data_IF_182629578465
#
_entry.id   IF_182629578465
#
_cell.length_a   1.000
_cell.length_b   1.000
_cell.length_c   1.000
_cell.angle_alpha   90.00
_cell.angle_beta   90.00
_cell.angle_gamma   90.00
#
_symmetry.space_group_name_H-M   'P 1'
#
loop_
_entity.id
_entity.type
_entity.pdbx_description
1 polymer ?
#
# COMPACT_ATOMS: atom_id res chain seq x y z
N UNK A 1 3.08 13.05 -13.73
CA UNK A 1 3.13 11.63 -14.09
C UNK A 1 2.67 10.42 -12.83
N UNK A 2 3.49 10.59 -11.72
CA UNK A 2 3.10 9.59 -10.48
C UNK A 2 1.63 9.56 -10.14
N UNK A 3 1.18 10.88 -9.97
CA UNK A 3 -0.33 11.07 -9.55
C UNK A 3 -1.12 9.83 -10.42
N UNK A 4 -0.89 10.09 -11.63
CA UNK A 4 -1.68 9.59 -12.59
C UNK A 4 -1.58 7.68 -12.07
N UNK A 5 0.36 7.11 -12.13
CA UNK A 5 0.40 5.76 -11.71
C UNK A 5 -0.60 5.38 -10.45
N UNK A 6 -0.41 6.79 -9.47
CA UNK A 6 -1.17 6.52 -8.01
C UNK A 6 -2.80 6.00 -8.16
N UNK A 7 -3.01 6.70 -9.01
CA UNK A 7 -4.43 6.43 -9.56
C UNK A 7 -4.83 5.48 -10.21
N UNK A 8 -3.96 5.00 -10.66
CA UNK A 8 -4.10 3.70 -11.40
C UNK A 8 -3.70 2.18 -10.44
N UNK A 9 -2.98 2.71 -9.38
CA UNK A 9 -2.55 1.46 -8.70
C UNK A 9 -4.14 1.36 -7.77
N UNK A 10 -4.68 2.74 -7.41
CA UNK A 10 -6.02 2.61 -6.72
C UNK A 10 -7.19 1.82 -7.35
N UNK A 11 -7.53 1.57 -8.47
CA UNK A 11 -7.85 1.19 -9.84
C UNK A 11 -7.81 0.12 -9.36
N UNK A 12 -6.69 -0.72 -9.55
CA UNK A 12 -6.59 -1.97 -9.19
C UNK A 12 -6.52 -2.58 -7.93
N UNK A 13 -6.29 -1.88 -6.77
CA UNK A 13 -6.84 -2.11 -5.90
C UNK A 13 -8.29 -2.30 -5.93
N UNK A 14 -8.90 -1.72 -5.94
CA UNK A 14 -10.26 -1.79 -6.08
C UNK A 14 -10.58 -2.03 -6.56
N UNK A 15 -10.07 -3.17 -7.74
CA UNK A 15 -10.10 -4.79 -8.63
C UNK A 15 -9.94 -5.77 -7.56
N UNK A 16 -9.05 -5.26 -6.86
CA UNK A 16 -8.21 -6.88 -6.13
C UNK A 16 -9.35 -7.04 -4.81
N UNK A 17 -9.70 -5.77 -4.13
CA UNK A 17 -10.54 -6.18 -3.36
C UNK A 17 -11.79 -6.36 -3.29
N UNK A 18 -12.08 -5.56 -4.72
CA UNK A 18 -13.89 -6.41 -5.01
C UNK A 18 -13.41 -8.24 -4.90
N UNK A 19 -12.10 -8.27 -5.71
CA UNK A 19 -12.51 -9.62 -6.43
C UNK A 19 -12.01 -10.74 -4.88
N UNK A 20 -11.60 -10.48 -3.80
CA UNK A 20 -11.13 -10.61 -2.84
C UNK A 20 -12.68 -11.00 -2.13
N UNK A 21 -13.31 -10.10 -1.92
CA UNK A 21 -14.67 -10.00 -1.34
C UNK A 21 -15.21 -11.55 -1.93
N UNK A 22 -15.47 -11.29 -3.33
CA UNK A 22 -16.23 -12.25 -4.25
C UNK A 22 -15.69 -13.94 -4.17
N UNK A 23 -14.08 -13.75 -3.70
CA UNK A 23 -13.83 -15.32 -3.48
C UNK A 23 -14.38 -15.67 -2.33
N UNK A 24 -14.48 -15.04 -1.09
CA UNK A 24 -14.83 -15.23 0.60
C UNK A 24 -16.56 -15.22 0.28
N UNK A 25 -17.15 -14.61 -0.11
CA UNK A 25 -18.80 -15.11 -0.68
C UNK A 25 -19.21 -15.80 -1.60
N UNK A 26 -18.56 -16.39 -2.89
CA UNK A 26 -18.71 -17.59 -3.43
C UNK A 26 -17.85 -18.75 -2.83
N UNK A 27 -17.08 -18.69 -2.05
CA UNK A 27 -15.97 -19.85 -1.64
C UNK A 27 -15.40 -20.55 -2.85
N UNK A 28 -14.88 -19.80 -3.53
CA UNK A 28 -14.55 -19.81 -5.06
C UNK A 28 -13.04 -19.48 -5.24
N UNK A 29 -11.62 -20.22 -4.83
CA UNK A 29 -10.33 -19.68 -5.00
C UNK A 29 -10.24 -19.29 -6.64
N UNK A 30 -10.77 -19.38 -7.35
CA UNK A 30 -10.53 -19.12 -8.72
C UNK A 30 -10.64 -17.77 -8.57
N UNK A 31 -11.80 -16.67 -8.02
CA UNK A 31 -11.73 -15.68 -8.15
C UNK A 31 -10.22 -14.58 -7.49
N UNK A 32 -9.81 -15.82 -6.47
CA UNK A 32 -8.51 -15.17 -5.82
C UNK A 32 -7.33 -14.96 -7.07
N UNK A 33 -7.41 -15.88 -7.98
CA UNK A 33 -5.69 -15.44 -8.82
C UNK A 33 -6.10 -13.61 -9.56
N UNK A 34 -7.49 -13.29 -10.29
CA UNK A 34 -7.67 -11.95 -10.57
C UNK A 34 -7.43 -10.96 -9.53
N UNK A 35 -7.61 -11.15 -8.85
CA UNK A 35 -7.78 -10.50 -7.23
C UNK A 35 -6.29 -10.58 -7.06
N UNK A 36 -5.45 -11.53 -6.83
CA UNK A 36 -3.45 -11.40 -6.77
C UNK A 36 -3.18 -10.50 -7.76
N UNK A 37 -3.70 -10.90 -8.96
CA UNK A 37 -2.73 -9.94 -9.88
C UNK A 37 -2.97 -8.84 -10.15
N UNK A 38 -4.14 -8.37 -10.02
CA UNK A 38 -4.48 -6.88 -9.44
C UNK A 38 -3.91 -6.01 -8.56
N UNK A 39 -3.10 -6.44 -7.74
CA UNK A 39 -2.96 -5.99 -6.64
C UNK A 39 -1.48 -5.76 -6.76
N UNK A 40 -0.71 -6.80 -7.86
CA UNK A 40 0.83 -7.30 -8.36
C UNK A 40 0.77 -6.20 -8.82
N UNK A 41 -0.06 -6.16 -10.19
CA UNK A 41 -0.33 -4.92 -10.98
C UNK A 41 -0.06 -3.55 -10.20
N UNK A 42 -1.02 -3.17 -9.33
CA UNK A 42 -1.23 -2.30 -8.54
C UNK A 42 0.09 -1.89 -7.83
N UNK A 43 0.68 -2.80 -7.04
CA UNK A 43 1.85 -2.30 -6.24
C UNK A 43 3.21 -2.09 -7.31
N UNK A 44 3.28 -2.72 -8.23
CA UNK A 44 4.29 -1.96 -9.06
C UNK A 44 3.77 -0.80 -9.47
N UNK A 45 2.90 -0.40 -9.99
CA UNK A 45 2.03 1.36 -10.27
C UNK A 45 2.50 2.25 -9.47
N UNK A 46 2.16 1.55 -7.86
CA UNK A 46 2.09 2.54 -6.44
C UNK A 46 3.93 2.51 -6.46
N UNK A 47 4.86 1.53 -6.48
CA UNK A 47 5.87 1.59 -6.36
C UNK A 47 6.45 2.78 -7.07
N UNK A 48 6.55 2.81 -8.35
CA UNK A 48 6.64 3.59 -10.08
C UNK A 48 6.43 4.97 -9.38
N UNK A 49 4.65 5.16 -8.41
CA UNK A 49 5.05 6.35 -8.39
C UNK A 49 5.39 6.68 -7.59
N UNK A 50 6.02 6.19 -6.48
CA UNK A 50 6.69 6.80 -4.99
C UNK A 50 8.12 7.15 -5.54
N UNK A 51 8.58 6.29 -6.55
CA UNK A 51 10.19 5.98 -6.92
C UNK A 51 9.99 7.83 -8.06
N UNK A 52 8.89 8.00 -8.86
CA UNK A 52 8.94 9.26 -9.30
C UNK A 52 8.86 10.11 -8.66
N UNK A 53 8.03 10.24 -7.88
CA UNK A 53 7.78 11.46 -6.57
C UNK A 53 8.92 11.71 -6.29
N UNK A 54 9.69 10.73 -5.20
CA UNK A 54 11.44 10.94 -4.98
C UNK A 54 12.16 11.67 -5.74
N UNK A 55 12.16 11.24 -7.42
CA UNK A 55 12.86 11.77 -8.15
C UNK A 55 12.54 13.29 -8.01
N UNK A 56 11.36 13.71 -8.37
CA UNK A 56 10.71 15.12 -8.44
C UNK A 56 11.31 15.92 -7.14
N UNK A 57 10.81 15.35 -6.09
CA UNK A 57 11.61 16.08 -4.85
C UNK A 57 12.64 16.07 -4.55
N UNK A 58 13.50 15.16 -4.48
CA UNK A 58 14.78 14.44 -4.79
C UNK A 58 15.00 14.33 -2.95
N UNK A 59 14.27 13.74 -2.42
CA UNK A 59 14.02 12.96 -0.92
C UNK A 59 12.89 11.93 -1.13
N UNK A 60 13.31 11.04 0.02
CA UNK A 60 11.81 10.35 0.04
C UNK A 60 10.58 10.63 0.49
N UNK A 61 10.00 10.56 -0.28
CA UNK A 61 8.77 10.87 -0.51
C UNK A 61 7.49 10.20 1.12
N UNK A 62 8.02 11.42 1.56
CA UNK A 62 7.73 10.29 3.08
C UNK A 62 7.08 11.28 4.33
N UNK A 63 6.93 12.91 4.22
CA UNK A 63 7.29 14.42 4.75
C UNK A 63 5.97 15.10 4.60
N UNK A 64 4.89 14.82 3.24
CA UNK A 64 3.66 15.07 3.48
C UNK A 64 2.66 13.78 3.47
N UNK A 65 1.66 14.17 4.09
CA UNK A 65 0.63 13.43 4.62
C UNK A 65 0.09 12.47 3.12
N UNK A 66 0.19 13.36 1.88
CA UNK A 66 -0.33 11.80 1.19
C UNK A 66 1.29 10.85 0.55
N UNK A 67 1.96 11.48 0.75
CA UNK A 67 3.34 10.45 0.88
C UNK A 67 3.09 10.06 2.32
N UNK A 68 2.88 10.18 3.16
CA UNK A 68 3.36 9.14 4.09
C UNK A 68 1.93 8.09 3.97
N UNK A 69 0.80 8.20 3.85
CA UNK A 69 -0.47 7.27 3.66
C UNK A 69 0.14 6.69 2.07
N UNK A 70 0.47 6.82 1.08
CA UNK A 70 0.62 6.45 0.12
C UNK A 70 2.03 5.30 0.51
N UNK A 71 3.20 6.01 1.17
CA UNK A 71 4.39 4.95 1.38
C UNK A 71 4.11 3.69 2.08
N UNK A 72 2.79 4.01 3.14
CA UNK A 72 2.52 2.86 4.41
C UNK A 72 1.88 2.04 3.22
N UNK A 73 0.52 2.43 2.67
CA UNK A 73 -0.54 1.86 1.46
C UNK A 73 0.41 0.87 0.69
N UNK A 74 1.56 1.17 0.20
CA UNK A 74 2.63 0.80 -0.44
C UNK A 74 3.61 -0.75 0.11
N UNK A 75 4.03 -0.35 1.43
CA UNK A 75 4.36 -1.54 2.23
C UNK A 75 3.29 -2.11 2.97
N UNK A 76 2.08 -2.12 3.19
CA UNK A 76 0.76 -3.05 3.34
C UNK A 76 1.05 -4.13 2.44
N UNK A 77 1.08 -3.24 0.76
CA UNK A 77 1.17 -4.54 -0.35
C UNK A 77 1.78 -5.57 -0.77
N UNK A 78 3.14 -4.47 -0.49
CA UNK A 78 4.72 -5.37 -0.22
C UNK A 78 4.35 -6.33 1.20
N UNK A 79 4.07 -6.13 1.71
CA UNK A 79 4.41 -6.99 3.49
C UNK A 79 3.33 -8.09 2.95
N UNK A 80 1.88 -7.68 2.40
CA UNK A 80 1.14 -9.06 2.36
C UNK A 80 1.59 -10.14 1.03
N UNK A 81 2.18 -9.25 0.21
CA UNK A 81 2.68 -10.25 -0.60
C UNK A 81 3.85 -11.41 -0.74
N UNK A 82 4.76 -10.82 0.11
CA UNK A 82 5.95 -11.54 0.65
C UNK A 82 5.13 -12.46 1.69
N UNK A 83 3.84 -12.38 2.58
CA UNK A 83 3.42 -13.38 3.42
C UNK A 83 3.06 -14.42 2.15
N UNK A 84 2.16 -14.05 1.54
CA UNK A 84 1.81 -14.95 0.59
C UNK A 84 2.81 -15.59 -0.63
N UNK A 85 3.26 -14.79 -0.90
CA UNK A 85 4.41 -15.62 -1.26
C UNK A 85 5.27 -16.86 -0.60
N UNK A 86 4.97 -17.06 1.03
CA UNK A 86 5.60 -17.93 1.70
C UNK A 86 4.38 -19.02 2.03
N UNK A 87 3.73 -18.18 2.32
CA UNK A 87 1.75 -19.09 3.29
C UNK A 87 1.48 -19.56 2.49
N UNK A 88 1.00 -18.71 1.16
CA UNK A 88 -0.65 -18.84 0.45
C UNK A 88 -1.67 -18.66 0.85
N UNK A 89 -1.63 -17.73 1.59
CA UNK A 89 -3.20 -17.90 2.61
C UNK A 89 -3.41 -16.87 1.85
N UNK A 90 -4.71 -17.13 1.32
CA UNK A 90 -5.84 -16.34 0.71
C UNK A 90 -6.80 -15.36 1.01
N UNK A 91 -6.85 -16.50 2.39
CA UNK A 91 -8.03 -15.20 3.05
C UNK A 91 -7.41 -14.23 3.98
N UNK A 92 -5.61 -14.31 3.95
CA UNK A 92 -5.32 -12.91 4.78
C UNK A 92 -6.21 -11.76 3.93
N UNK A 93 -5.85 -11.93 2.46
CA UNK A 93 -6.58 -10.53 1.16
C UNK A 93 -7.62 -9.74 2.14
N UNK A 94 -8.69 -10.79 3.10
CA UNK A 94 -10.09 -9.74 3.46
C UNK A 94 -9.58 -8.86 4.22
N UNK A 95 -8.55 -9.33 5.43
CA UNK A 95 -7.90 -7.80 5.91
C UNK A 95 -7.31 -6.77 5.09
N UNK A 96 -6.49 -7.57 4.78
CA UNK A 96 -5.29 -6.27 3.82
C UNK A 96 -5.82 -5.63 2.86
N UNK A 97 -6.27 -6.03 1.96
CA UNK A 97 -7.35 -5.36 1.03
C UNK A 97 -7.72 -4.11 1.17
N UNK A 98 -8.68 -4.31 1.99
CA UNK A 98 -9.21 -3.13 2.70
C UNK A 98 -8.46 -1.70 3.04
N UNK A 99 -7.34 -2.34 3.83
CA UNK A 99 -6.34 -1.25 4.25
C UNK A 99 -5.48 -0.80 2.91
N UNK A 100 -5.14 -1.70 2.50
CA UNK A 100 -4.52 -1.19 1.23
C UNK A 100 -5.57 0.02 0.44
N UNK A 101 -6.40 -0.45 0.23
CA UNK A 101 -7.08 0.69 -0.43
C UNK A 101 -7.72 1.36 0.30
N UNK A 102 -7.74 1.78 1.96
CA UNK A 102 -8.00 3.22 2.14
C UNK A 102 -6.91 3.82 2.18
N UNK A 103 -5.74 2.96 2.97
CA UNK A 103 -4.25 3.93 2.33
C UNK A 103 -4.26 5.08 1.19
N UNK A 104 -4.29 4.22 0.31
CA UNK A 104 -3.80 4.43 -0.91
C UNK A 104 -5.22 5.88 -1.51
N UNK A 105 -6.59 5.35 -1.54
CA UNK A 105 -7.70 6.64 -1.20
C UNK A 105 -7.44 8.08 -0.33
N UNK A 106 -6.90 7.37 0.93
CA UNK A 106 -6.29 8.55 2.10
C UNK A 106 -5.39 9.33 1.40
N UNK A 107 -4.14 8.79 0.65
CA UNK A 107 -3.27 9.39 0.19
C UNK A 107 -3.85 9.95 -1.39
N UNK A 108 -4.84 9.83 -2.16
CA UNK A 108 -5.03 10.85 -3.44
C UNK A 108 -6.16 11.85 -2.58
N UNK A 109 -6.86 11.28 -1.81
CA UNK A 109 -7.82 12.35 -0.86
C UNK A 109 -6.75 13.78 -0.24
N UNK A 110 -5.94 13.34 0.09
CA UNK A 110 -4.86 14.26 0.70
C UNK A 110 -3.59 15.04 0.33
N UNK A 111 -4.08 14.91 -1.39
CA UNK A 111 -2.77 15.23 -2.33
C UNK A 111 -2.68 16.80 -2.60
N UNK A 112 -1.33 17.08 -2.15
CA UNK A 112 -1.07 18.78 -2.09
C UNK A 112 -0.02 18.53 -3.16
N UNK A 113 0.13 19.34 -4.19
CA UNK A 113 1.47 19.72 -4.96
C UNK A 113 2.19 20.52 -4.51
N UNK A 114 1.98 21.67 -3.43
CA UNK A 114 3.13 22.17 -2.42
C UNK A 114 4.26 21.26 -2.28
N UNK A 115 5.17 21.95 -2.67
CA UNK A 115 6.79 21.20 -2.13
C UNK A 115 7.12 21.36 -0.81
N UNK A 116 6.42 22.36 0.12
CA UNK A 116 6.52 22.77 1.37
C UNK A 116 7.08 21.77 2.52
N UNK A 117 8.51 21.56 2.31
CA UNK A 117 8.72 20.76 3.75
C UNK A 117 9.04 22.03 4.90
N UNK A 118 8.16 21.38 6.13
CA UNK A 118 8.38 22.26 7.25
C UNK A 118 9.72 22.07 7.59
N UNK A 119 10.40 22.78 8.24
CA UNK A 119 12.04 23.08 8.49
C UNK A 119 12.06 21.85 9.43
N UNK A 120 11.36 21.12 10.18
CA UNK A 120 11.46 20.19 11.49
C UNK A 120 11.28 19.07 11.00
N UNK A 121 10.77 19.09 9.58
CA UNK A 121 11.23 17.77 8.90
C UNK A 121 12.63 17.46 7.61
N UNK A 122 13.28 18.21 8.05
CA UNK A 122 14.60 18.23 7.57
C UNK A 122 16.12 17.20 8.15
N UNK A 123 15.38 16.54 8.93
CA UNK A 123 16.45 16.34 9.95
C UNK A 123 16.69 14.49 9.15
N UNK A 124 17.74 14.06 9.19
CA UNK A 124 18.02 13.13 8.30
C UNK A 124 17.27 11.71 9.08
N UNK A 125 17.04 11.62 10.49
CA UNK A 125 16.66 10.99 11.70
C UNK A 125 15.46 10.45 11.00
N UNK A 126 14.72 11.50 10.70
CA UNK A 126 13.44 11.46 10.05
C UNK A 126 13.17 9.99 8.86
N UNK A 127 14.44 10.21 7.69
CA UNK A 127 14.59 9.28 6.84
C UNK A 127 14.59 7.86 7.23
N UNK A 128 15.01 7.68 8.29
CA UNK A 128 15.43 6.52 9.02
C UNK A 128 13.89 5.92 9.84
N UNK A 129 13.52 7.08 10.81
CA UNK A 129 12.76 6.45 11.62
C UNK A 129 11.51 6.22 11.29
N UNK A 130 10.53 7.14 10.06
CA UNK A 130 9.41 7.28 9.79
C UNK A 130 9.39 5.66 8.86
N UNK A 131 10.19 5.00 8.24
CA UNK A 131 10.11 4.17 7.18
C UNK A 131 10.13 2.68 8.29
N UNK A 132 11.09 2.73 9.16
CA UNK A 132 11.08 1.83 10.28
C UNK A 132 9.74 1.67 11.15
N UNK A 133 9.21 2.57 11.53
CA UNK A 133 7.87 2.60 12.17
C UNK A 133 7.00 1.75 11.22
N UNK A 134 6.85 2.80 10.07
CA UNK A 134 6.10 1.87 9.06
C UNK A 134 6.11 0.39 8.85
N UNK A 135 7.53 -0.33 8.73
CA UNK A 135 7.74 -1.67 8.63
C UNK A 135 7.36 -2.34 9.76
N UNK A 136 7.44 -1.81 10.55
CA UNK A 136 6.86 -2.37 11.78
C UNK A 136 4.94 -2.06 12.17
N UNK A 137 4.73 -1.45 11.43
CA UNK A 137 3.07 -0.99 11.57
C UNK A 137 2.69 -2.20 10.47
N UNK A 138 3.56 -2.36 9.25
CA UNK A 138 2.66 -3.38 8.57
C UNK A 138 3.00 -4.83 9.02
N UNK A 139 4.30 -4.85 9.49
CA UNK A 139 4.42 -6.38 10.25
C UNK A 139 3.44 -6.74 11.22
N UNK A 140 3.20 -6.10 12.25
CA UNK A 140 2.01 -6.08 13.36
C UNK A 140 0.46 -6.21 13.00
N UNK A 141 0.41 -5.38 11.80
CA UNK A 141 -0.93 -5.24 10.71
C UNK A 141 -1.13 -7.02 10.41
N UNK A 142 0.06 -7.57 9.81
CA UNK A 142 -0.01 -8.52 8.70
C UNK A 142 -0.24 -9.74 10.24
N UNK A 143 0.61 -9.50 11.15
CA UNK A 143 0.25 -10.48 12.20
C UNK A 143 -0.89 -10.56 12.84
N UNK A 144 -1.67 -9.40 13.07
CA UNK A 144 -3.14 -9.11 13.52
C UNK A 144 -4.23 -10.19 12.78
N UNK A 145 -4.06 -9.30 11.29
CA UNK A 145 -4.91 -9.93 10.51
C UNK A 145 -4.79 -11.75 10.19
N UNK A 146 -3.41 -12.16 10.51
CA UNK A 146 -3.04 -13.48 10.29
C UNK A 146 -3.95 -13.89 11.65
N UNK A 147 -3.41 -13.66 12.94
CA UNK A 147 -4.10 -14.34 14.22
C UNK A 147 -5.36 -14.27 14.16
N UNK A 148 -6.14 -13.40 13.42
CA UNK A 148 -7.76 -13.10 12.96
C UNK A 148 -8.94 -14.36 12.55
N UNK A 149 -7.83 -14.96 11.76
CA UNK A 149 -8.00 -16.10 10.67
C UNK A 149 -8.04 -17.42 11.68
N UNK A 150 -6.95 -17.46 13.10
CA UNK A 150 -7.17 -18.72 13.50
C UNK A 150 -7.93 -18.68 15.00
#
# INVERSE_FOLDING_TARGET
MYVVLLRLALGLYSVGLLHSILTVIKRKPTFFKPALAAVVAGFACHATSIVLRGMEVQYLPITQRYEAFSFFGALVALGFLIAYSKYRISSLSVFVFPLIFVMTFVAELSYDPSPAIPGILRSNWIYIHIPLIFFGYTALFIAFAAAGLF
#
